data_IF_097406817519
#
_entry.id   IF_097406817519
#
_cell.length_a   1.000
_cell.length_b   1.000
_cell.length_c   1.000
_cell.angle_alpha   90.00
_cell.angle_beta   90.00
_cell.angle_gamma   90.00
#
_symmetry.space_group_name_H-M   'P 1'
#
loop_
_entity.id
_entity.type
_entity.pdbx_description
1 polymer ?
#
# COMPACT_ATOMS: atom_id res chain seq x y z
N UNK A 1 -11.88 4.76 -28.90
CA UNK A 1 -11.13 5.04 -28.11
C UNK A 1 -10.58 3.89 -27.36
N UNK A 2 -9.45 5.37 -26.65
CA UNK A 2 -8.59 4.43 -25.39
C UNK A 2 -8.13 4.99 -24.25
N UNK A 3 -8.30 4.31 -23.32
CA UNK A 3 -7.87 5.39 -21.67
C UNK A 3 -5.83 5.21 -22.39
N UNK A 4 -5.34 6.29 -21.94
CA UNK A 4 -4.01 6.15 -21.81
C UNK A 4 -3.72 6.46 -20.49
N UNK A 5 -2.87 5.86 -20.09
CA UNK A 5 -2.29 6.28 -18.52
C UNK A 5 -0.53 6.61 -18.85
N UNK A 6 -0.61 7.72 -18.28
CA UNK A 6 1.08 8.22 -18.27
C UNK A 6 1.50 8.08 -16.71
N UNK A 7 2.54 7.54 -16.36
CA UNK A 7 3.12 7.27 -15.34
C UNK A 7 3.89 8.55 -15.20
N UNK A 8 4.03 9.11 -13.80
CA UNK A 8 4.93 9.88 -13.35
C UNK A 8 5.60 9.46 -12.02
N UNK A 9 6.91 9.82 -12.40
CA UNK A 9 7.81 8.57 -10.98
C UNK A 9 9.13 9.19 -11.15
N UNK A 10 9.71 9.56 -9.65
CA UNK A 10 10.39 10.31 -8.75
C UNK A 10 11.31 9.74 -7.92
N UNK A 11 12.24 8.66 -8.09
CA UNK A 11 12.84 8.03 -7.25
C UNK A 11 13.75 8.35 -5.81
N UNK A 12 13.85 9.71 -6.26
CA UNK A 12 14.62 10.50 -5.08
C UNK A 12 13.27 11.39 -4.15
N UNK A 13 12.67 11.19 -4.78
CA UNK A 13 11.45 12.03 -3.81
C UNK A 13 10.83 10.43 -3.56
N UNK A 14 11.40 9.37 -3.89
CA UNK A 14 9.88 8.67 -3.59
C UNK A 14 8.21 8.49 -3.96
N UNK A 15 8.41 8.95 -5.19
CA UNK A 15 6.71 9.90 -5.41
C UNK A 15 6.35 8.89 -7.17
N UNK A 16 5.42 8.54 -6.98
CA UNK A 16 4.95 7.87 -8.22
C UNK A 16 3.32 8.59 -8.37
N UNK A 17 2.83 9.05 -9.50
CA UNK A 17 1.56 9.16 -9.92
C UNK A 17 0.82 8.70 -11.01
N UNK A 18 -0.14 9.27 -11.67
CA UNK A 18 -0.82 8.76 -12.92
C UNK A 18 -1.47 10.11 -13.16
N UNK A 19 -1.29 10.49 -14.73
CA UNK A 19 -1.92 11.26 -15.55
C UNK A 19 -2.74 10.36 -16.61
N UNK A 20 -4.16 10.63 -16.35
CA UNK A 20 -5.34 9.86 -17.05
C UNK A 20 -5.62 11.08 -18.57
N UNK A 21 -5.06 10.30 -19.02
CA UNK A 21 -5.37 10.88 -20.52
C UNK A 21 -6.70 9.69 -21.38
N UNK A 22 -7.14 10.47 -22.96
CA UNK A 22 -7.77 10.11 -23.52
C UNK A 22 -7.77 9.99 -25.08
N UNK A 23 -7.33 8.66 -25.50
CA UNK A 23 -6.86 8.57 -27.36
C UNK A 23 -8.25 8.48 -27.90
N UNK A 24 -8.80 9.17 -29.12
CA UNK A 24 -9.62 9.57 -29.64
C UNK A 24 -9.81 7.84 -30.78
N UNK A 25 -10.73 7.34 -30.87
CA UNK A 25 -10.66 6.27 -31.82
C UNK A 25 -11.05 6.59 -32.91
N UNK A 26 -10.33 5.77 -33.94
CA UNK A 26 -10.20 5.46 -35.42
C UNK A 26 -10.76 4.67 -36.12
N UNK A 27 -11.70 4.73 -37.42
CA UNK A 27 -12.16 4.21 -37.79
C UNK A 27 -11.36 2.91 -38.47
N UNK A 28 -11.47 1.61 -38.47
CA UNK A 28 -11.26 0.49 -38.83
C UNK A 28 -11.20 0.74 -40.14
N UNK A 29 -10.45 -0.47 -40.83
CA UNK A 29 -11.01 -0.72 -42.67
C UNK A 29 -10.88 -2.47 -42.40
N UNK A 30 -11.65 -2.99 -42.91
CA UNK A 30 -11.69 -4.48 -43.22
C UNK A 30 -11.85 -4.89 -44.76
N UNK A 31 -10.91 -5.78 -45.00
CA UNK A 31 -10.71 -6.06 -46.05
C UNK A 31 -11.52 -7.17 -46.70
N UNK A 32 -12.76 -7.06 -47.37
CA UNK A 32 -13.40 -8.40 -47.89
C UNK A 32 -12.50 -9.13 -48.91
N UNK A 33 -12.08 -10.14 -47.83
CA UNK A 33 -11.02 -11.21 -48.55
C UNK A 33 -11.94 -11.95 -49.34
N UNK A 34 -13.30 -12.10 -48.98
CA UNK A 34 -13.99 -13.41 -50.17
C UNK A 34 -14.17 -12.50 -51.57
N UNK A 35 -14.67 -11.44 -51.00
CA UNK A 35 -14.22 -10.32 -52.81
C UNK A 35 -13.16 -10.32 -53.40
N UNK A 36 -12.01 -9.83 -52.57
CA UNK A 36 -10.85 -9.73 -53.10
C UNK A 36 -10.37 -11.00 -53.91
N UNK A 37 -10.77 -12.37 -53.21
CA UNK A 37 -10.25 -13.43 -53.65
C UNK A 37 -10.99 -13.97 -55.04
N UNK A 38 -12.38 -13.78 -55.45
CA UNK A 38 -12.93 -13.60 -56.22
C UNK A 38 -12.72 -12.94 -57.49
N UNK A 39 -12.02 -11.30 -57.38
CA UNK A 39 -11.72 -10.94 -58.03
C UNK A 39 -10.40 -11.11 -58.38
N UNK A 40 -9.64 -11.57 -57.96
CA UNK A 40 -8.15 -11.99 -58.12
C UNK A 40 -8.36 -12.91 -59.19
N UNK A 41 -9.14 -14.34 -58.92
CA UNK A 41 -9.68 -15.47 -59.57
C UNK A 41 -10.19 -15.17 -60.74
N UNK A 42 -10.66 -14.75 -61.08
CA UNK A 42 -11.87 -13.94 -62.13
C UNK A 42 -10.63 -13.04 -63.04
N UNK A 43 -9.85 -12.34 -62.52
CA UNK A 43 -8.67 -11.38 -63.43
C UNK A 43 -7.43 -13.05 -63.82
N UNK A 44 -7.47 -13.53 -63.21
CA UNK A 44 -6.34 -14.90 -63.61
C UNK A 44 -6.88 -15.56 -64.69
N UNK A 45 -8.34 -15.74 -64.31
CA UNK A 45 -8.77 -16.81 -65.62
C UNK A 45 -9.20 -16.17 -67.33
N UNK A 46 -8.67 -14.63 -66.95
CA UNK A 46 -8.50 -13.74 -68.13
C UNK A 46 -7.07 -13.11 -68.56
N UNK A 47 -5.95 -13.96 -67.98
CA UNK A 47 -4.34 -13.61 -67.86
C UNK A 47 -3.96 -12.28 -68.01
N UNK A 48 -5.23 -11.78 -67.20
CA UNK A 48 -5.31 -9.80 -66.76
C UNK A 48 -4.15 -10.10 -64.74
N UNK A 49 -3.33 -9.61 -65.08
CA UNK A 49 -2.36 -9.31 -64.11
C UNK A 49 -1.94 -7.72 -63.66
N UNK A 50 -3.24 -7.32 -64.29
CA UNK A 50 -3.28 -5.73 -63.56
C UNK A 50 -3.59 -5.41 -61.84
N UNK A 51 -2.92 -4.65 -61.42
CA UNK A 51 -3.48 -4.72 -59.98
C UNK A 51 -4.27 -4.13 -59.43
N UNK A 52 -4.86 -5.45 -58.31
CA UNK A 52 -6.53 -5.47 -57.73
C UNK A 52 -6.44 -4.33 -56.75
N UNK A 53 -7.36 -3.28 -56.49
CA UNK A 53 -7.88 -2.82 -55.31
C UNK A 53 -8.79 -3.79 -54.57
N UNK A 54 -8.57 -4.24 -53.02
CA UNK A 54 -9.32 -4.55 -52.46
C UNK A 54 -10.59 -3.93 -51.88
N UNK A 55 -11.19 -4.20 -51.95
CA UNK A 55 -12.79 -3.32 -50.83
C UNK A 55 -12.72 -3.35 -49.40
N UNK A 56 -12.85 -2.34 -48.93
CA UNK A 56 -12.71 -2.03 -47.40
C UNK A 56 -14.45 -2.10 -46.89
N UNK A 57 -14.84 -2.86 -45.73
CA UNK A 57 -15.81 -2.34 -45.02
C UNK A 57 -15.54 -1.60 -43.74
N UNK A 58 -15.89 -0.17 -43.56
CA UNK A 58 -15.54 0.66 -42.65
C UNK A 58 -16.36 -0.36 -41.20
N UNK A 59 -15.25 -0.48 -40.43
CA UNK A 59 -15.57 -0.86 -39.37
C UNK A 59 -14.96 0.49 -37.79
N UNK A 60 -16.52 0.55 -37.41
CA UNK A 60 -16.97 1.25 -36.20
C UNK A 60 -16.28 1.01 -35.47
N UNK A 61 -15.70 1.48 -34.10
CA UNK A 61 -14.50 1.83 -33.16
C UNK A 61 -16.12 1.15 -32.20
N UNK A 62 -15.88 0.19 -31.43
CA UNK A 62 -16.80 -0.23 -30.44
C UNK A 62 -16.76 0.88 -29.09
N UNK A 63 -16.29 1.21 -28.87
CA UNK A 63 -16.31 2.57 -27.75
C UNK A 63 -15.47 4.17 -28.26
N UNK A 64 -16.42 5.06 -28.40
CA UNK A 64 -16.02 6.53 -28.83
C UNK A 64 -15.53 7.05 -27.58
N UNK A 65 -15.22 8.29 -27.85
CA UNK A 65 -14.19 8.77 -26.90
C UNK A 65 -15.12 9.53 -25.87
N UNK A 66 -16.08 9.55 -25.86
CA UNK A 66 -17.38 10.57 -25.45
C UNK A 66 -18.00 9.41 -24.34
N UNK A 67 -17.74 7.87 -25.30
CA UNK A 67 -18.55 7.09 -24.21
C UNK A 67 -17.21 6.44 -23.09
N UNK A 68 -16.12 6.45 -23.58
CA UNK A 68 -15.15 6.02 -22.14
C UNK A 68 -15.13 7.45 -21.33
N UNK A 69 -15.42 8.67 -21.42
CA UNK A 69 -15.19 9.62 -20.37
C UNK A 69 -16.32 9.20 -19.58
N UNK A 70 -17.30 9.53 -19.99
CA UNK A 70 -19.01 9.34 -19.32
C UNK A 70 -19.16 8.04 -18.56
N UNK A 71 -18.43 6.80 -19.06
CA UNK A 71 -18.11 5.88 -18.47
C UNK A 71 -17.29 5.29 -17.45
N UNK A 72 -15.94 5.79 -17.38
CA UNK A 72 -14.96 5.29 -16.47
C UNK A 72 -14.76 6.68 -15.56
N UNK A 73 -14.65 5.74 -14.42
CA UNK A 73 -14.35 6.94 -13.09
C UNK A 73 -13.46 6.07 -12.01
N UNK A 74 -12.85 6.24 -11.10
CA UNK A 74 -12.34 5.91 -10.17
C UNK A 74 -13.27 5.11 -9.32
N UNK A 75 -13.24 3.72 -9.43
CA UNK A 75 -14.28 2.80 -8.97
C UNK A 75 -14.26 2.03 -7.70
N UNK A 76 -12.63 2.26 -7.26
CA UNK A 76 -12.17 1.85 -5.97
C UNK A 76 -10.93 3.05 -5.82
N UNK A 77 -11.00 3.44 -4.21
CA UNK A 77 -9.67 3.99 -3.52
C UNK A 77 -9.65 4.15 -2.06
N UNK A 78 -8.02 4.22 -2.02
CA UNK A 78 -8.33 3.30 -0.69
C UNK A 78 -6.65 4.06 -0.05
N UNK A 79 -6.06 3.77 0.49
CA UNK A 79 -5.20 5.32 1.22
C UNK A 79 -4.33 4.71 2.51
N UNK A 80 -3.26 4.13 3.06
CA UNK A 80 -2.68 3.59 4.01
C UNK A 80 -1.76 4.86 4.22
N UNK A 81 -1.41 4.90 6.09
CA UNK A 81 0.14 5.85 5.98
C UNK A 81 0.98 4.85 6.58
N UNK A 82 2.44 5.29 6.20
CA UNK A 82 3.86 4.69 6.77
C UNK A 82 4.75 5.33 7.54
N UNK A 83 4.05 6.67 7.16
CA UNK A 83 4.59 7.44 8.27
C UNK A 83 6.28 7.66 8.20
N UNK A 84 6.63 7.63 9.39
CA UNK A 84 7.85 8.13 9.70
C UNK A 84 9.01 6.66 9.41
N UNK A 85 8.52 5.72 8.97
CA UNK A 85 9.25 4.48 8.48
C UNK A 85 10.11 4.82 8.00
N UNK A 86 11.41 3.79 8.50
CA UNK A 86 12.84 4.17 7.94
C UNK A 86 13.04 4.39 6.37
N UNK A 87 14.29 4.74 5.34
CA UNK A 87 14.22 4.94 4.29
C UNK A 87 14.24 3.30 3.67
N UNK A 88 14.56 2.27 3.76
CA UNK A 88 14.36 0.91 2.94
C UNK A 88 12.93 0.48 2.81
N UNK A 89 12.20 0.78 4.01
CA UNK A 89 10.17 0.42 3.84
C UNK A 89 10.06 1.54 3.38
N UNK A 90 10.23 2.73 3.22
CA UNK A 90 9.76 3.56 2.48
C UNK A 90 10.25 3.84 1.01
N UNK A 91 11.66 3.31 0.52
CA UNK A 91 11.68 3.10 -0.53
C UNK A 91 11.14 1.93 -1.73
N UNK A 92 10.99 0.60 -0.53
CA UNK A 92 10.22 -0.47 -0.92
C UNK A 92 9.11 -0.19 -1.59
N UNK A 93 7.86 0.33 -0.48
CA UNK A 93 6.57 0.47 -0.39
C UNK A 93 6.42 1.71 -1.62
N UNK A 94 7.05 2.23 -2.13
CA UNK A 94 7.50 3.08 -3.19
C UNK A 94 7.45 2.54 -4.66
N UNK A 95 8.55 1.61 -4.49
CA UNK A 95 9.10 0.55 -5.77
C UNK A 95 8.21 -0.15 -6.20
N UNK A 96 7.35 -0.74 -5.68
CA UNK A 96 6.11 -1.73 -5.42
C UNK A 96 5.11 -1.09 -6.17
N UNK A 97 4.65 0.18 -5.57
CA UNK A 97 3.68 0.89 -6.20
C UNK A 97 4.11 1.74 -7.15
N UNK A 98 5.45 2.11 -7.58
CA UNK A 98 5.56 2.29 -8.56
C UNK A 98 5.74 1.26 -9.98
N UNK A 99 5.93 0.07 -9.44
CA UNK A 99 5.75 -1.33 -10.49
C UNK A 99 4.81 -1.57 -11.03
N UNK A 100 3.88 -1.25 -10.35
CA UNK A 100 2.46 -2.00 -10.17
C UNK A 100 1.41 -0.79 -11.14
N UNK A 101 1.78 0.60 -10.83
CA UNK A 101 1.39 1.68 -11.57
C UNK A 101 0.96 1.52 -12.74
N UNK A 102 -0.26 2.06 -13.42
CA UNK A 102 -0.11 2.08 -14.55
C UNK A 102 -0.66 0.44 -15.52
N UNK A 103 -0.90 -0.56 -14.85
CA UNK A 103 -1.36 -2.08 -14.84
C UNK A 103 -2.36 -2.21 -15.52
N UNK A 104 -2.69 -2.27 -16.89
CA UNK A 104 -4.06 -2.60 -17.48
C UNK A 104 -4.31 -3.87 -17.14
N UNK A 105 -5.74 -4.44 -17.10
CA UNK A 105 -5.96 -5.27 -16.59
C UNK A 105 -7.33 -6.34 -17.58
N UNK A 106 -7.18 -6.69 -18.86
CA UNK A 106 -8.59 -6.87 -20.07
C UNK A 106 -9.45 -7.46 -19.23
N UNK A 107 -10.38 -7.89 -19.29
CA UNK A 107 -12.28 -8.68 -19.40
C UNK A 107 -11.41 -9.79 -19.08
N UNK A 108 -12.04 -10.32 -17.66
CA UNK A 108 -11.39 -12.12 -18.05
C UNK A 108 -10.06 -12.61 -17.35
N UNK A 109 -9.30 -11.67 -17.62
CA UNK A 109 -7.82 -11.80 -17.40
C UNK A 109 -7.85 -11.56 -15.74
N UNK A 110 -6.67 -12.28 -15.49
CA UNK A 110 -6.25 -12.75 -13.95
C UNK A 110 -5.12 -12.12 -14.42
N UNK A 111 -4.87 -11.02 -12.84
CA UNK A 111 -3.40 -10.75 -12.72
C UNK A 111 -2.77 -10.90 -11.31
N UNK A 112 -1.60 -10.89 -11.23
CA UNK A 112 -0.78 -11.25 -9.71
C UNK A 112 0.48 -10.23 -10.01
N UNK A 113 0.06 -9.63 -8.53
CA UNK A 113 1.21 -9.06 -8.13
C UNK A 113 2.95 -9.77 -7.83
N UNK A 114 2.47 -10.95 -7.60
CA UNK A 114 4.00 -11.29 -7.58
C UNK A 114 4.64 -11.64 -8.98
N UNK A 115 3.73 -12.13 -9.91
CA UNK A 115 4.15 -12.19 -11.68
C UNK A 115 4.18 -10.68 -12.14
N UNK A 116 3.99 -9.69 -11.77
CA UNK A 116 4.26 -8.41 -11.79
C UNK A 116 5.57 -7.86 -11.26
N UNK A 117 5.83 -8.13 -10.25
CA UNK A 117 6.83 -7.50 -9.36
C UNK A 117 8.51 -8.12 -9.33
N UNK A 118 7.74 -9.56 -10.04
CA UNK A 118 9.03 -10.73 -9.81
C UNK A 118 9.56 -11.22 -8.17
N UNK A 119 11.16 -11.26 -8.18
CA UNK A 119 11.46 -11.74 -6.63
C UNK A 119 11.82 -10.79 -6.45
N UNK A 120 11.68 -10.41 -4.92
CA UNK A 120 12.33 -9.39 -3.90
C UNK A 120 13.52 -9.58 -3.56
N UNK A 121 14.48 -9.42 -4.22
CA UNK A 121 16.00 -9.45 -3.85
C UNK A 121 16.60 -8.41 -3.96
N UNK A 122 18.21 -8.38 -3.43
CA UNK A 122 18.73 -7.09 -2.91
C UNK A 122 19.72 -6.34 -4.34
N UNK A 123 19.89 -7.94 -5.39
CA UNK A 123 20.28 -7.36 -6.89
C UNK A 123 19.50 -6.96 -7.81
N UNK A 124 18.37 -6.59 -8.07
CA UNK A 124 16.70 -6.26 -8.21
C UNK A 124 16.68 -5.05 -7.61
N UNK A 125 17.36 -4.61 -6.48
CA UNK A 125 17.51 -3.28 -6.42
C UNK A 125 15.95 -3.38 -5.10
N UNK A 126 15.45 -4.26 -4.02
CA UNK A 126 15.18 -3.76 -3.20
C UNK A 126 15.89 -3.68 -2.45
N UNK A 127 15.42 -3.05 -0.97
CA UNK A 127 16.08 -2.22 0.28
C UNK A 127 15.99 -3.55 1.52
N UNK A 128 16.96 -3.58 2.35
CA UNK A 128 16.33 -3.93 3.31
C UNK A 128 15.50 -3.25 4.49
N UNK A 129 14.72 -3.58 5.05
CA UNK A 129 13.78 -3.50 5.92
C UNK A 129 12.97 -4.57 6.61
N UNK A 130 12.04 -4.08 8.13
CA UNK A 130 12.11 -5.04 8.47
C UNK A 130 10.70 -6.03 8.04
N UNK A 131 10.55 -7.04 7.69
CA UNK A 131 9.18 -7.57 7.10
C UNK A 131 8.80 -8.76 7.94
N UNK A 132 7.60 -9.47 7.76
CA UNK A 132 7.19 -10.80 8.73
C UNK A 132 7.44 -11.98 7.91
N UNK A 133 8.48 -12.75 8.67
CA UNK A 133 8.83 -14.35 8.02
C UNK A 133 8.51 -15.09 9.69
N UNK A 134 7.56 -16.02 9.45
CA UNK A 134 7.51 -17.20 10.14
C UNK A 134 7.00 -17.02 11.67
N UNK A 135 6.35 -15.49 11.25
CA UNK A 135 5.53 -14.87 12.86
C UNK A 135 6.86 -14.41 12.99
N UNK A 136 7.99 -14.01 12.91
CA UNK A 136 8.94 -12.84 13.03
C UNK A 136 9.22 -12.20 12.72
N UNK A 137 9.42 -10.45 13.00
CA UNK A 137 10.13 -9.78 12.44
C UNK A 137 11.85 -10.02 11.77
N UNK A 138 12.00 -10.26 10.96
CA UNK A 138 12.99 -10.22 10.61
C UNK A 138 13.49 -8.97 9.16
N UNK A 139 14.82 -8.53 8.94
CA UNK A 139 15.37 -7.84 7.95
C UNK A 139 15.72 -8.66 6.43
N UNK A 140 15.09 -8.02 5.96
CA UNK A 140 14.39 -8.68 4.61
C UNK A 140 14.44 -7.86 2.97
N UNK A 141 14.76 -8.18 1.85
CA UNK A 141 14.68 -7.43 0.79
C UNK A 141 13.23 -7.35 0.43
N UNK A 142 12.36 -6.23 0.37
CA UNK A 142 11.26 -5.54 0.35
C UNK A 142 10.49 -5.79 1.30
N UNK A 143 11.33 -5.86 2.59
CA UNK A 143 10.56 -5.26 3.80
C UNK A 143 9.39 -4.08 3.87
N UNK A 144 7.92 -4.48 3.71
CA UNK A 144 7.27 -3.03 3.51
C UNK A 144 6.33 -3.46 2.59
N UNK A 145 6.11 -4.37 1.90
CA UNK A 145 5.45 -4.38 0.41
C UNK A 145 4.28 -4.94 0.81
N UNK A 146 3.60 -5.58 2.13
CA UNK A 146 2.95 -6.30 2.42
C UNK A 146 1.66 -4.75 2.77
N UNK A 147 2.38 -3.83 3.23
CA UNK A 147 0.90 -2.39 3.04
C UNK A 147 0.68 -1.97 1.83
N UNK A 148 1.98 -1.95 0.53
CA UNK A 148 0.98 -1.52 -0.82
C UNK A 148 0.53 -2.50 -1.02
N UNK A 149 0.48 -3.75 -1.01
CA UNK A 149 -0.53 -4.97 -1.11
C UNK A 149 -1.92 -5.15 -0.33
N UNK A 150 -1.67 -4.60 0.73
CA UNK A 150 -3.24 -4.21 1.62
C UNK A 150 -3.86 -2.74 0.88
N UNK A 151 -3.25 -1.70 0.56
CA UNK A 151 -3.54 -0.59 -0.04
C UNK A 151 -4.52 -1.30 -0.93
N UNK A 152 -3.56 -1.72 -1.97
CA UNK A 152 -4.30 -2.42 -3.29
C UNK A 152 -5.75 -3.38 -2.82
N UNK A 153 -5.29 -4.44 -1.95
CA UNK A 153 -6.68 -4.66 -1.41
C UNK A 153 -8.05 -3.85 -1.03
N UNK A 154 -7.58 -2.92 -0.90
CA UNK A 154 -8.96 -2.03 0.56
C UNK A 154 -9.08 -1.49 -1.60
N UNK A 155 -8.21 -0.99 -2.17
CA UNK A 155 -9.13 -0.17 -3.67
C UNK A 155 -9.84 -1.37 -4.05
N UNK A 156 -9.54 -2.36 -4.78
CA UNK A 156 -9.74 -3.70 -5.14
C UNK A 156 -11.60 -4.08 -4.60
N UNK A 157 -11.50 -3.95 -3.51
CA UNK A 157 -12.54 -4.52 -2.20
C UNK A 157 -13.54 -3.53 -3.27
N UNK A 158 -13.75 -2.09 -2.52
CA UNK A 158 -13.99 -0.81 -3.11
C UNK A 158 -14.73 -0.86 -4.54
N UNK A 159 -13.85 -1.36 -5.91
CA UNK A 159 -13.92 -1.57 -6.93
C UNK A 159 -14.86 -2.87 -7.37
N UNK A 160 -15.55 -3.51 -6.57
CA UNK A 160 -15.91 -5.24 -6.42
C UNK A 160 -14.92 -5.76 -7.43
N UNK A 161 -13.74 -5.81 -7.74
CA UNK A 161 -12.83 -6.80 -8.65
C UNK A 161 -12.79 -7.75 -7.84
N UNK A 162 -13.52 -8.83 -8.55
CA UNK A 162 -13.02 -10.20 -7.91
C UNK A 162 -11.52 -10.51 -7.80
N UNK A 163 -11.67 -11.18 -6.61
CA UNK A 163 -10.39 -11.44 -5.47
C UNK A 163 -10.46 -13.01 -5.86
N UNK A 164 -9.21 -13.37 -6.36
CA UNK A 164 -9.08 -15.02 -7.03
C UNK A 164 -8.30 -15.67 -5.68
N UNK A 165 -6.84 -14.91 -5.32
CA UNK A 165 -6.24 -15.23 -4.29
C UNK A 165 -5.43 -14.38 -3.30
N UNK A 166 -5.64 -14.62 -2.39
CA UNK A 166 -5.47 -13.56 -0.93
C UNK A 166 -5.52 -14.19 0.58
N UNK A 167 -4.70 -13.97 0.91
CA UNK A 167 -3.65 -14.39 2.53
C UNK A 167 -3.71 -13.42 3.10
N UNK A 168 -4.10 -12.97 4.63
CA UNK A 168 -4.26 -12.53 5.54
C UNK A 168 -2.99 -12.92 5.99
N UNK A 169 -2.55 -11.24 6.70
CA UNK A 169 -1.12 -12.12 8.05
C UNK A 169 -1.34 -12.70 9.24
N UNK A 170 -0.26 -12.99 9.49
CA UNK A 170 -0.65 -13.81 10.84
C UNK A 170 -1.37 -13.26 12.10
N UNK A 171 -0.94 -12.31 12.23
CA UNK A 171 -1.87 -11.07 13.33
C UNK A 171 -2.13 -9.78 12.56
N UNK A 172 -3.14 -9.18 12.95
CA UNK A 172 -3.78 -7.72 12.95
C UNK A 172 -2.47 -6.90 13.03
N UNK A 173 -2.58 -5.64 12.12
CA UNK A 173 -1.24 -4.71 11.44
C UNK A 173 -1.89 -3.08 12.00
N UNK A 174 -1.36 -2.64 12.01
CA UNK A 174 -1.61 -1.28 12.51
C UNK A 174 -1.98 0.17 11.46
N UNK A 175 -1.82 -0.66 10.00
CA UNK A 175 -2.07 0.37 9.07
C UNK A 175 -3.63 0.08 8.38
N UNK A 176 -3.85 -0.82 8.39
CA UNK A 176 -5.43 -1.18 8.10
C UNK A 176 -5.79 -2.30 9.43
N UNK A 177 -7.13 -1.85 9.13
CA UNK A 177 -8.28 -2.52 10.02
C UNK A 177 -8.16 -4.43 9.65
N UNK A 178 -8.66 -5.04 10.83
CA UNK A 178 -8.42 -6.56 10.78
C UNK A 178 -9.42 -6.97 9.88
N UNK A 179 -9.04 -8.19 9.15
CA UNK A 179 -9.84 -8.81 7.84
C UNK A 179 -9.78 -8.01 6.70
N UNK A 180 -9.07 -6.56 6.60
CA UNK A 180 -8.69 -6.03 5.59
C UNK A 180 -7.65 -5.79 4.75
N UNK A 181 -6.91 -6.49 5.43
CA UNK A 181 -4.88 -6.74 4.93
C UNK A 181 -4.92 -7.94 3.77
N UNK A 182 -3.93 -7.63 3.46
CA UNK A 182 -3.63 -9.09 2.46
C UNK A 182 -2.19 -9.05 1.87
N UNK A 183 -1.67 -9.92 2.96
CA UNK A 183 0.22 -10.56 2.60
C UNK A 183 0.31 -11.18 1.58
N UNK A 184 2.18 -10.65 1.24
CA UNK A 184 2.85 -11.26 -0.14
C UNK A 184 4.04 -11.18 0.53
N UNK A 185 4.12 -12.58 -0.22
CA UNK A 185 6.22 -13.18 -0.15
C UNK A 185 6.73 -13.28 -1.64
N UNK A 186 7.61 -13.45 -1.72
CA UNK A 186 8.79 -13.98 -2.71
C UNK A 186 8.26 -15.16 -3.10
N UNK A 187 7.04 -15.66 -4.11
CA UNK A 187 6.99 -16.74 -4.37
C UNK A 187 5.39 -17.50 -4.01
N UNK A 188 5.22 -16.75 -2.79
CA UNK A 188 3.80 -17.08 -2.34
C UNK A 188 3.60 -16.46 -0.52
N UNK A 189 2.79 -16.13 0.14
CA UNK A 189 1.71 -16.14 -0.51
C UNK A 189 1.49 -15.09 -1.81
N UNK A 190 0.59 -15.01 -2.66
CA UNK A 190 0.34 -14.29 -3.51
C UNK A 190 -1.13 -13.28 -3.49
N UNK A 191 -1.39 -12.24 -4.36
CA UNK A 191 -2.88 -11.41 -4.38
C UNK A 191 -2.79 -11.75 -5.87
N UNK A 192 -3.54 -12.35 -6.29
CA UNK A 192 -4.27 -12.22 -7.77
C UNK A 192 -5.73 -11.78 -7.74
N UNK A 193 -6.19 -10.51 -8.79
CA UNK A 193 -6.99 -10.64 -9.20
C UNK A 193 -7.98 -11.01 -10.79
N UNK A 194 -9.25 -11.22 -10.90
CA UNK A 194 -9.23 -11.32 -11.71
C UNK A 194 -10.13 -10.06 -12.42
N UNK A 195 -10.31 -9.37 -13.32
CA UNK A 195 -11.22 -8.65 -13.89
C UNK A 195 -12.22 -9.11 -14.41
N UNK A 196 -13.74 -8.77 -13.67
CA UNK A 196 -14.87 -9.42 -13.70
C UNK A 196 -15.84 -8.07 -14.55
N UNK A 197 -15.21 -6.94 -15.02
CA UNK A 197 -15.58 -6.13 -16.23
C UNK A 197 -15.60 -6.75 -17.47
N UNK A 198 -16.84 -6.12 -18.40
CA UNK A 198 -16.55 -6.10 -19.80
C UNK A 198 -15.61 -5.52 -20.53
N UNK A 199 -15.01 -4.41 -20.04
CA UNK A 199 -13.91 -3.57 -20.08
C UNK A 199 -12.83 -3.35 -19.55
N UNK A 200 -11.77 -3.05 -19.82
CA UNK A 200 -10.03 -3.25 -19.20
C UNK A 200 -10.54 -2.07 -17.78
N UNK A 201 -9.61 -2.70 -16.68
CA UNK A 201 -9.98 -1.91 -15.57
C UNK A 201 -8.13 -1.73 -15.47
N UNK A 202 -7.63 -0.73 -15.01
CA UNK A 202 -6.42 0.08 -14.63
C UNK A 202 -6.47 0.42 -12.97
N UNK A 203 -4.92 -0.22 -12.16
CA UNK A 203 -4.47 -0.15 -11.28
C UNK A 203 -3.90 1.28 -11.36
N UNK A 204 -4.41 2.30 -10.64
CA UNK A 204 -3.43 3.36 -10.33
C UNK A 204 -3.00 3.73 -8.81
N UNK A 205 -1.54 3.72 -8.64
CA UNK A 205 -1.02 4.10 -7.57
C UNK A 205 -0.20 5.41 -7.43
N UNK A 206 -0.32 6.05 -6.41
CA UNK A 206 -0.07 7.20 -5.69
C UNK A 206 0.72 7.09 -4.05
N UNK A 207 2.19 7.17 -4.54
CA UNK A 207 2.97 7.38 -3.66
C UNK A 207 3.95 8.63 -3.19
N UNK A 208 3.90 9.00 -2.36
CA UNK A 208 4.58 10.37 -1.40
C UNK A 208 5.24 10.21 -0.36
N UNK A 209 6.54 9.62 -1.07
CA UNK A 209 7.27 9.56 0.21
C UNK A 209 7.85 10.12 1.70
N UNK A 210 7.69 11.90 1.27
CA UNK A 210 7.57 12.88 2.19
C UNK A 210 6.35 12.87 3.31
N UNK A 211 4.98 12.44 2.80
CA UNK A 211 4.33 12.53 3.36
C UNK A 211 3.96 11.09 4.63
N UNK A 212 4.43 10.36 3.66
CA UNK A 212 4.54 8.96 4.59
C UNK A 212 3.36 8.14 3.67
N UNK A 213 2.87 8.31 2.79
CA UNK A 213 1.32 7.58 2.13
C UNK A 213 1.35 7.28 0.92
N UNK A 214 0.78 6.22 0.97
CA UNK A 214 0.33 5.39 -0.25
C UNK A 214 -1.35 5.27 -0.52
N UNK A 215 -1.85 5.47 -1.78
CA UNK A 215 -2.92 5.49 -2.42
C UNK A 215 -3.56 4.81 -3.43
N UNK A 216 -4.21 3.71 -3.23
CA UNK A 216 -3.88 2.74 -4.64
C UNK A 216 -5.68 2.97 -5.27
N UNK A 217 -5.40 3.21 -6.12
CA UNK A 217 -7.15 3.46 -6.81
C UNK A 217 -7.28 2.54 -8.28
N UNK A 218 -8.35 1.97 -8.62
CA UNK A 218 -8.79 1.05 -9.43
C UNK A 218 -9.53 2.06 -10.56
N UNK A 219 -9.03 2.48 -11.55
CA UNK A 219 -9.97 3.09 -12.68
C UNK A 219 -11.19 1.87 -13.34
N UNK A 220 -11.34 2.19 -13.84
CA UNK A 220 -12.89 1.43 -14.28
C UNK A 220 -14.39 1.88 -14.97
N UNK A 221 -15.19 1.16 -15.35
CA UNK A 221 -16.42 1.68 -15.47
C UNK A 221 -17.15 2.04 -14.20
N UNK A 222 -18.19 2.96 -14.25
CA UNK A 222 -19.01 3.49 -12.77
C UNK A 222 -20.09 2.31 -13.03
N UNK A 223 -20.37 2.40 -11.43
CA UNK A 223 -20.87 1.08 -11.18
C UNK A 223 -22.70 1.79 -11.52
N UNK A 224 -23.60 0.93 -12.11
CA UNK A 224 -24.64 1.35 -12.39
C UNK A 224 -25.70 1.07 -11.73
N UNK A 225 -25.27 1.12 -10.37
CA UNK A 225 -26.46 1.64 -9.42
C UNK A 225 -26.28 3.09 -8.69
N UNK A 226 -24.75 3.62 -9.17
CA UNK A 226 -24.33 4.90 -8.68
C UNK A 226 -23.93 4.69 -7.76
N UNK A 227 -23.96 4.15 -6.57
CA UNK A 227 -23.45 3.96 -5.16
C UNK A 227 -21.78 3.88 -5.19
N UNK A 228 -21.03 4.32 -4.48
CA UNK A 228 -19.73 3.90 -3.92
C UNK A 228 -19.79 2.44 -2.65
N UNK A 229 -18.49 1.99 -2.68
CA UNK A 229 -18.45 1.22 -1.75
C UNK A 229 -17.24 1.03 -0.93
N UNK A 230 -17.92 0.95 0.61
CA UNK A 230 -17.33 1.54 2.07
C UNK A 230 -16.81 0.04 2.83
N UNK A 231 -15.81 0.15 3.00
CA UNK A 231 -15.29 -1.59 4.16
C UNK A 231 -15.15 -0.93 5.45
N UNK A 232 -16.17 -1.32 6.59
CA UNK A 232 -15.65 -1.16 8.19
C UNK A 232 -15.36 -2.85 8.77
N UNK A 233 -14.12 -3.03 9.46
CA UNK A 233 -14.42 -3.93 10.34
C UNK A 233 -14.58 -3.60 12.15
N UNK A 234 -15.07 -5.12 12.19
CA UNK A 234 -15.25 -4.89 13.76
C UNK A 234 -14.52 -6.16 14.71
N UNK A 235 -13.78 -5.92 15.61
CA UNK A 235 -13.49 -6.76 16.47
C UNK A 235 -14.82 -7.80 17.42
N UNK A 236 -14.41 -8.85 16.74
CA UNK A 236 -15.73 -9.79 17.80
C UNK A 236 -15.38 -10.64 18.95
N UNK A 237 -14.51 -11.21 18.38
CA UNK A 237 -13.71 -12.01 19.69
C UNK A 237 -12.33 -11.74 20.01
N UNK A 238 -11.81 -11.96 21.02
CA UNK A 238 -10.38 -11.88 21.14
C UNK A 238 -10.13 -12.77 22.53
N UNK A 239 -9.16 -14.18 21.91
CA UNK A 239 -8.69 -15.58 22.67
C UNK A 239 -7.06 -15.91 22.63
N UNK A 240 -6.79 -16.57 23.41
CA UNK A 240 -5.56 -17.01 23.82
C UNK A 240 -5.10 -16.13 25.12
N UNK A 241 -4.28 -16.61 25.16
CA UNK A 241 -2.84 -15.72 26.12
C UNK A 241 -2.33 -16.42 27.26
N UNK A 242 -1.60 -16.07 27.99
CA UNK A 242 -0.26 -16.50 29.12
C UNK A 242 0.44 -17.69 28.56
N UNK A 243 0.47 -18.40 27.37
CA UNK A 243 1.47 -18.77 27.42
C UNK A 243 2.61 -18.23 26.86
N UNK A 244 4.20 -19.15 26.89
CA UNK A 244 5.32 -18.57 26.69
C UNK A 244 5.81 -19.75 26.15
N UNK A 245 6.68 -19.65 25.06
CA UNK A 245 7.23 -20.69 24.28
C UNK A 245 9.28 -20.11 24.76
N UNK A 246 9.22 -21.07 25.73
CA UNK A 246 10.56 -21.02 26.02
C UNK A 246 11.99 -21.36 24.82
N UNK A 247 12.73 -20.83 24.69
CA UNK A 247 13.87 -21.37 23.89
C UNK A 247 15.46 -21.35 24.84
N UNK A 248 15.96 -22.38 25.02
CA UNK A 248 17.01 -22.62 26.03
C UNK A 248 17.88 -22.43 25.28
N UNK A 249 19.03 -20.58 25.75
CA UNK A 249 19.92 -20.76 25.33
C UNK A 249 21.45 -20.38 26.33
N UNK A 250 21.94 -21.47 25.88
CA UNK A 250 23.53 -21.48 26.88
C UNK A 250 24.52 -20.33 26.76
N UNK A 251 24.12 -19.63 25.42
CA UNK A 251 25.24 -18.27 25.47
C UNK A 251 24.61 -16.78 26.52
N UNK A 252 23.25 -17.05 27.25
CA UNK A 252 22.93 -16.57 28.50
C UNK A 252 23.13 -16.89 29.40
N UNK A 253 23.07 -16.19 30.70
CA UNK A 253 23.46 -16.97 32.16
C UNK A 253 22.14 -17.48 32.49
N UNK A 254 21.92 -18.62 33.38
CA UNK A 254 21.29 -19.07 33.87
C UNK A 254 20.37 -18.17 34.98
N UNK A 255 19.21 -18.21 34.53
CA UNK A 255 18.29 -17.09 35.45
C UNK A 255 17.67 -15.55 34.56
N UNK A 256 18.81 -15.40 33.30
CA UNK A 256 18.36 -14.39 32.36
C UNK A 256 17.03 -14.76 31.31
N UNK A 257 15.92 -13.79 31.28
CA UNK A 257 15.32 -14.15 30.56
C UNK A 257 15.34 -12.94 29.12
N UNK A 258 15.40 -13.32 28.03
CA UNK A 258 15.21 -12.29 26.99
C UNK A 258 13.77 -12.56 26.19
N UNK A 259 12.84 -11.73 26.26
CA UNK A 259 11.67 -11.97 25.16
C UNK A 259 12.12 -11.48 24.04
N UNK A 260 11.95 -12.02 22.44
CA UNK A 260 12.34 -12.62 21.30
C UNK A 260 11.22 -12.02 20.26
N UNK A 261 9.92 -12.79 21.07
CA UNK A 261 8.75 -12.08 20.87
C UNK A 261 7.36 -11.84 21.21
N UNK A 262 6.77 -10.73 21.20
CA UNK A 262 5.61 -10.27 22.06
C UNK A 262 4.80 -10.99 21.78
N UNK A 263 3.33 -11.67 22.81
CA UNK A 263 2.57 -12.77 22.84
C UNK A 263 1.67 -11.62 21.50
N UNK A 264 0.93 -12.29 20.98
CA UNK A 264 -0.20 -11.77 19.64
C UNK A 264 -1.17 -12.48 19.97
N UNK A 265 -2.40 -11.65 21.18
CA UNK A 265 -3.80 -12.39 21.24
C UNK A 265 -4.42 -13.04 19.64
N UNK A 266 -5.17 -13.81 19.85
CA UNK A 266 -6.05 -14.40 18.72
C UNK A 266 -6.91 -13.27 18.67
N UNK A 267 -7.86 -13.13 17.37
CA UNK A 267 -8.88 -12.21 17.34
C UNK A 267 -9.69 -12.36 15.73
N UNK A 268 -10.49 -12.35 16.07
CA UNK A 268 -11.80 -12.56 14.97
C UNK A 268 -12.23 -11.57 14.79
N UNK A 269 -12.56 -11.10 13.55
CA UNK A 269 -13.03 -9.56 12.93
C UNK A 269 -14.27 -10.37 11.89
N UNK A 270 -15.22 -9.22 12.16
CA UNK A 270 -16.20 -9.15 11.11
C UNK A 270 -16.16 -8.06 10.21
N UNK A 271 -15.82 -8.04 9.21
CA UNK A 271 -16.20 -7.23 8.37
C UNK A 271 -17.50 -7.03 7.70
N UNK A 272 -17.48 -5.71 6.99
CA UNK A 272 -18.93 -5.05 6.79
C UNK A 272 -18.80 -4.46 5.02
N UNK A 273 -19.51 -4.34 4.15
CA UNK A 273 -19.57 -3.80 2.92
C UNK A 273 -20.75 -2.47 3.24
N UNK A 274 -20.51 -1.57 2.99
CA UNK A 274 -21.62 -0.16 3.27
C UNK A 274 -21.20 0.39 1.53
N UNK A 275 -22.42 0.61 1.12
CA UNK A 275 -23.18 1.08 0.06
C UNK A 275 -23.75 2.57 0.58
N UNK A 276 -23.16 3.68 -0.36
CA UNK A 276 -23.14 4.97 -0.36
C UNK A 276 -23.39 5.75 -1.58
N UNK A 277 -24.29 6.28 -1.35
CA UNK A 277 -24.80 7.75 -2.23
C UNK A 277 -23.98 8.30 -2.43
N UNK A 278 -24.52 9.50 -3.76
CA UNK A 278 -23.80 10.57 -3.98
C UNK A 278 -23.59 11.70 -3.14
N UNK A 279 -24.75 11.80 -1.97
CA UNK A 279 -24.69 12.56 -0.65
C UNK A 279 -23.81 12.41 0.49
N UNK A 280 -23.16 11.09 0.59
CA UNK A 280 -22.72 10.26 1.04
C UNK A 280 -23.00 9.75 2.14
N UNK A 281 -24.71 9.34 1.84
CA UNK A 281 -25.51 8.43 2.58
C UNK A 281 -25.35 6.77 2.57
N UNK A 282 -25.04 6.71 3.72
CA UNK A 282 -25.34 4.98 3.91
C UNK A 282 -26.82 4.43 3.46
N UNK A 283 -27.07 3.66 2.20
CA UNK A 283 -28.37 3.01 1.50
C UNK A 283 -28.36 1.86 2.07
N UNK A 284 -27.27 1.33 1.98
CA UNK A 284 -27.47 -0.32 2.60
C UNK A 284 -25.69 -0.52 3.63
N UNK A 285 -26.11 -1.85 4.40
CA UNK A 285 -24.88 -2.58 4.95
C UNK A 285 -25.01 -3.84 4.77
N UNK A 286 -23.72 -4.69 4.41
CA UNK A 286 -23.87 -6.22 4.06
C UNK A 286 -22.55 -6.60 5.47
N UNK A 287 -22.97 -8.35 5.92
CA UNK A 287 -21.99 -8.69 6.67
C UNK A 287 -21.21 -9.43 4.88
N UNK A 288 -19.76 -8.99 5.02
CA UNK A 288 -18.96 -9.47 4.34
C UNK A 288 -17.75 -10.40 4.40
N UNK A 289 -17.35 -10.63 5.55
CA UNK A 289 -16.24 -11.74 6.09
C UNK A 289 -16.20 -11.72 7.35
N UNK A 290 -16.06 -13.05 7.78
CA UNK A 290 -14.89 -13.41 9.05
C UNK A 290 -13.59 -14.12 9.30
N UNK A 291 -12.92 -13.03 9.79
CA UNK A 291 -11.79 -12.93 9.77
C UNK A 291 -10.68 -13.87 10.84
N UNK A 292 -10.18 -14.60 11.06
CA UNK A 292 -9.63 -15.13 12.05
C UNK A 292 -8.07 -14.93 12.14
N UNK A 293 -7.36 -14.30 13.29
CA UNK A 293 -5.77 -14.49 13.54
C UNK A 293 -5.74 -15.13 14.85
N UNK A 294 -4.55 -16.26 14.29
CA UNK A 294 -4.32 -17.23 15.19
C UNK A 294 -3.46 -16.34 16.50
N UNK A 295 -3.37 -17.05 17.85
CA UNK A 295 -2.68 -16.39 19.13
C UNK A 295 -1.43 -17.24 18.66
N UNK A 296 -0.46 -16.33 18.86
CA UNK A 296 0.88 -16.57 18.69
C UNK A 296 1.19 -16.28 20.16
N UNK A 297 2.05 -17.47 20.98
CA UNK A 297 2.53 -17.18 22.51
C UNK A 297 3.88 -16.30 21.89
N UNK A 298 3.69 -15.59 23.46
CA UNK A 298 5.72 -15.36 23.79
C UNK A 298 7.01 -16.09 23.36
N UNK A 299 7.68 -15.92 23.09
CA UNK A 299 9.13 -16.68 22.74
C UNK A 299 10.01 -15.74 23.63
N UNK A 300 10.44 -16.42 24.58
CA UNK A 300 11.67 -16.14 25.30
C UNK A 300 12.45 -17.00 25.19
N UNK A 301 14.07 -16.44 25.11
CA UNK A 301 15.34 -17.19 25.60
C UNK A 301 15.69 -17.28 26.79
N UNK A 302 15.85 -18.40 27.73
CA UNK A 302 15.92 -18.97 28.77
C UNK A 302 17.26 -19.40 28.56
N UNK A 303 18.03 -18.58 29.64
CA UNK A 303 19.72 -18.72 29.99
C UNK A 303 19.70 -19.90 30.75
N UNK A 304 20.67 -20.75 29.87
CA UNK A 304 21.05 -21.94 30.38
C UNK A 304 22.45 -22.08 31.12
N UNK A 305 23.62 -21.04 30.35
CA UNK A 305 24.56 -21.09 30.65
C UNK A 305 25.01 -21.07 31.77
N UNK A 306 26.29 -20.96 32.06
CA UNK A 306 26.84 -20.45 33.53
C UNK A 306 26.62 -18.85 34.31
N UNK A 307 26.30 -19.10 35.23
CA UNK A 307 25.41 -18.27 36.36
C UNK A 307 26.48 -17.39 35.90
N UNK A 308 26.04 -15.83 35.71
CA UNK A 308 26.41 -14.44 35.45
C UNK A 308 27.52 -14.44 36.90
N UNK A 309 28.90 -14.29 36.67
CA UNK A 309 29.79 -13.78 38.41
C UNK A 309 28.73 -12.88 39.27
N UNK A 310 28.85 -13.69 40.43
CA UNK A 310 28.27 -12.63 41.23
C UNK A 310 28.58 -11.40 41.45
N UNK A 311 28.98 -10.53 41.19
CA UNK A 311 30.04 -9.53 41.94
C UNK A 311 30.17 -9.71 43.32
N UNK A 312 31.18 -9.50 43.87
CA UNK A 312 30.95 -9.94 45.91
C UNK A 312 30.17 -8.53 45.86
N UNK A 313 29.13 -8.96 46.54
CA UNK A 313 28.75 -7.64 47.31
C UNK A 313 29.82 -6.63 48.13
N UNK A 314 29.93 -5.56 47.96
CA UNK A 314 30.93 -4.93 48.99
C UNK A 314 30.46 -5.26 50.38
N UNK A 315 31.74 -5.25 51.39
CA UNK A 315 31.07 -5.08 52.74
C UNK A 315 30.36 -3.60 53.28
N UNK A 316 29.02 -4.16 54.08
CA UNK A 316 28.61 -2.67 54.41
C UNK A 316 29.91 -1.76 54.64
N UNK A 317 29.55 -0.63 54.13
CA UNK A 317 30.32 0.50 54.56
C UNK A 317 30.70 1.01 55.40
N UNK A 318 32.00 1.26 56.66
CA UNK A 318 32.20 1.43 57.68
C UNK A 318 30.94 2.60 57.94
N UNK A 319 30.68 3.30 58.71
CA UNK A 319 29.39 4.68 59.07
C UNK A 319 31.00 5.73 59.14
N UNK A 320 30.80 6.17 57.71
CA UNK A 320 31.65 7.85 57.32
C UNK A 320 31.40 8.69 58.82
N UNK A 321 32.56 9.23 59.46
CA UNK A 321 32.35 10.29 60.67
C UNK A 321 31.19 11.57 60.20
N UNK A 322 30.61 12.05 60.51
CA UNK A 322 29.72 12.79 59.87
C UNK A 322 30.55 14.16 59.77
N UNK A 323 29.98 14.32 58.52
CA UNK A 323 31.05 16.11 57.61
C UNK A 323 30.52 17.43 58.17
N UNK A 324 31.80 17.74 58.39
CA UNK A 324 31.74 19.28 59.06
C UNK A 324 30.55 20.21 58.42
N UNK A 325 29.94 21.02 59.52
CA UNK A 325 28.95 21.84 58.54
C UNK A 325 29.54 22.58 57.29
N UNK A 326 28.95 22.91 56.41
CA UNK A 326 28.85 23.81 55.22
C UNK A 326 28.98 25.01 56.18
N UNK A 327 29.76 26.06 55.67
CA UNK A 327 29.67 27.40 55.68
C UNK A 327 28.68 28.02 54.85
N UNK A 328 27.85 28.72 55.52
CA UNK A 328 26.82 29.53 54.96
C UNK A 328 27.39 30.22 53.60
N UNK A 329 26.41 29.50 52.09
CA UNK A 329 26.37 30.71 50.95
C UNK A 329 26.66 31.87 50.91
N UNK A 330 27.38 32.65 50.28
CA UNK A 330 27.35 34.20 50.12
C UNK A 330 25.90 34.81 49.49
N UNK A 331 25.40 35.56 49.70
CA UNK A 331 24.49 36.01 49.26
C UNK A 331 23.83 36.53 47.54
N UNK A 332 23.94 35.82 46.80
CA UNK A 332 23.31 35.83 45.11
C UNK A 332 23.13 37.50 45.26
N UNK A 333 23.68 38.12 44.50
CA UNK A 333 23.85 39.30 43.63
C UNK A 333 22.25 39.99 42.88
N UNK A 334 21.99 40.86 43.30
CA UNK A 334 20.48 40.76 42.69
C UNK A 334 20.50 41.23 41.01
N UNK A 335 19.83 40.63 40.59
CA UNK A 335 19.61 41.09 39.12
C UNK A 335 19.29 41.84 38.56
N UNK A 336 20.11 42.37 37.19
CA UNK A 336 20.23 43.66 36.93
C UNK A 336 18.49 43.58 35.99
N UNK A 337 18.08 45.03 36.09
CA UNK A 337 16.66 45.19 35.52
C UNK A 337 16.90 44.67 34.11
N UNK A 338 15.58 44.12 33.86
CA UNK A 338 15.38 44.12 32.08
C UNK A 338 14.88 44.88 31.44
N UNK A 339 15.90 45.12 29.79
CA UNK A 339 15.59 46.66 29.04
C UNK A 339 14.26 46.34 29.13
N UNK A 340 13.59 48.03 28.62
CA UNK A 340 12.37 48.16 28.37
C UNK A 340 11.94 47.70 26.93
N UNK A 341 11.26 46.82 26.40
CA UNK A 341 10.48 46.12 25.07
C UNK A 341 10.59 47.41 24.32
N UNK A 342 10.95 47.25 22.73
CA UNK A 342 10.81 48.37 22.09
C UNK A 342 9.05 48.38 21.46
N UNK A 343 8.67 49.67 21.62
CA UNK A 343 7.16 49.92 21.27
C UNK A 343 7.06 49.57 19.49
N UNK A 344 5.95 49.24 19.20
CA UNK A 344 5.14 48.58 18.23
C UNK A 344 5.67 49.26 16.55
N UNK A 345 6.33 48.78 15.81
CA UNK A 345 6.77 49.16 14.22
C UNK A 345 5.04 50.00 13.35
N UNK A 346 4.98 51.27 13.26
CA UNK A 346 4.07 51.89 12.83
C UNK A 346 3.95 50.97 11.28
N UNK A 347 2.45 50.94 11.42
CA UNK A 347 1.96 50.62 10.15
C UNK A 347 2.31 51.63 8.62
N UNK A 348 3.11 50.58 7.95
CA UNK A 348 3.34 50.53 6.22
C UNK A 348 2.58 51.41 5.46
N UNK A 349 2.48 52.42 4.74
CA UNK A 349 1.58 53.08 4.00
C UNK A 349 1.15 52.27 3.26
N UNK A 350 -0.31 52.32 2.11
CA UNK A 350 -0.84 51.58 0.95
C UNK A 350 -0.10 52.00 -0.27
N UNK A 351 0.03 51.03 -0.85
CA UNK A 351 0.79 51.28 -2.25
C UNK A 351 -0.36 51.60 -3.20
N UNK A 352 0.30 52.28 -3.98
CA UNK A 352 -1.22 52.76 -4.96
C UNK A 352 -1.45 52.41 -6.35
N UNK A 353 -2.57 52.30 -7.00
CA UNK A 353 -3.06 51.77 -7.65
C UNK A 353 -2.77 52.26 -9.22
N UNK A 354 -2.16 51.01 -9.78
CA UNK A 354 -1.62 51.34 -11.02
C UNK A 354 -2.49 51.19 -12.20
N UNK A 355 -2.75 52.16 -12.78
CA UNK A 355 -3.47 52.26 -13.55
C UNK A 355 -3.44 52.03 -14.65
N UNK A 356 -4.09 52.01 -16.04
CA UNK A 356 -4.32 50.79 -16.93
C UNK A 356 -3.37 50.41 -18.27
#
# INVERSE_FOLDING_TARGET
>A
AAVVMTKQSDEDKLFTDMQIDYKDATVGLEVDSAALADTIYAQLEQNNFEPVTAQTNVVQPKLTLEQIKDKYAVIGDFTTKYGSSAFGRKYNVWKMADIINGVEIKPGETWSINKEAGPRTFDRGWKGAPGISDGEYKEEAGGGICQTNSTLYGAVLRAEVKVVDRTHHSWPLDYVDGGLDATISTGAPDFKIQNNYDVPIFIISKCDGNAGVIRMQIYGPKFADGLTREFTSELINTFGGGKVNYIDDPSLPTGTEQQIIKEHLGKTYQTYKHYIDADGKEVKVEKFSVETYDNKPAKVRRGTGAAAPVEPVAPPAEPTPPTPPTPPTPPTPPTPPTPPTPPPAEPTPPTPPVTP
#
